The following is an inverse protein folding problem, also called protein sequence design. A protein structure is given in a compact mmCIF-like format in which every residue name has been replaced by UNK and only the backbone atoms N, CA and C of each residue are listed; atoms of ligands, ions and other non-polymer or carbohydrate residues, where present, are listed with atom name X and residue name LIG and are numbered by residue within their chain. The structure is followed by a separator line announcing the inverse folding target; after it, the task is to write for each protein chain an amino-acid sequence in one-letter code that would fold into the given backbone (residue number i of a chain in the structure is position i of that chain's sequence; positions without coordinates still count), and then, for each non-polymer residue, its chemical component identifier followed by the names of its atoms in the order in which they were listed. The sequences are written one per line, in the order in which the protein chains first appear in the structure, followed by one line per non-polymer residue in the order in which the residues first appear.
data_IF_835832185087
#
_entry.id   IF_835832185087
#
_cell.length_a   1.000
_cell.length_b   1.000
_cell.length_c   1.000
_cell.angle_alpha   90.00
_cell.angle_beta   90.00
_cell.angle_gamma   90.00
#
_symmetry.space_group_name_H-M   'P 1'
#
loop_
_entity.id
_entity.type
_entity.pdbx_description
1 polymer ?
#
# COMPACT_ATOMS: atom_id res chain seq x y z
N UNK A 1 10.62 14.27 10.89
CA UNK A 1 10.05 13.16 9.88
C UNK A 1 9.78 13.54 8.82
N UNK A 2 9.66 12.89 7.71
CA UNK A 2 9.09 12.64 6.31
C UNK A 2 8.18 11.78 5.89
N UNK A 3 6.95 12.20 5.28
CA UNK A 3 5.84 11.12 5.17
C UNK A 3 6.28 11.35 3.37
N UNK A 4 6.92 9.57 3.23
CA UNK A 4 6.93 9.28 1.35
C UNK A 4 5.52 9.44 0.46
N UNK A 5 5.31 9.78 -0.41
CA UNK A 5 4.16 9.51 -1.07
C UNK A 5 4.03 7.77 -1.78
N UNK A 6 2.72 7.42 -2.22
CA UNK A 6 2.31 6.24 -1.84
C UNK A 6 2.97 5.62 -3.18
N UNK A 7 3.48 6.17 -4.17
CA UNK A 7 4.64 6.10 -5.42
C UNK A 7 6.36 5.67 -4.68
N UNK A 8 6.91 6.77 -3.95
CA UNK A 8 7.95 6.68 -3.39
C UNK A 8 8.11 4.90 -2.28
N UNK A 9 6.90 4.97 -1.12
CA UNK A 9 6.51 4.24 -0.29
C UNK A 9 6.55 2.51 -0.97
N UNK A 10 5.99 2.10 -2.22
CA UNK A 10 5.78 0.89 -3.09
C UNK A 10 7.24 0.86 -3.82
N UNK A 11 8.26 1.75 -4.21
CA UNK A 11 9.23 1.65 -4.50
C UNK A 11 10.58 1.02 -3.78
N UNK A 12 10.24 1.67 -2.28
CA UNK A 12 11.24 1.33 -0.56
C UNK A 12 10.87 -0.22 -0.69
N UNK A 13 9.41 -1.00 -0.72
CA UNK A 13 8.74 -2.00 -0.57
C UNK A 13 9.92 -3.06 -1.65
N UNK A 14 9.38 -2.20 -2.46
CA UNK A 14 10.49 -3.27 -4.02
C UNK A 14 11.63 -3.71 -4.05
N UNK A 15 12.61 -2.26 -3.39
CA UNK A 15 13.72 -2.80 -3.03
C UNK A 15 13.93 -3.97 -1.88
N UNK A 16 13.03 -4.07 -0.89
CA UNK A 16 13.04 -5.18 -0.19
C UNK A 16 12.65 -6.66 -0.71
N UNK A 17 12.20 -6.71 -1.77
CA UNK A 17 11.30 -7.79 -2.56
C UNK A 17 10.23 -8.08 -2.06
N UNK A 18 8.52 -6.85 -1.35
CA UNK A 18 8.12 -6.87 -1.21
C UNK A 18 7.16 -7.21 -2.78
N UNK A 19 6.17 -7.38 -3.32
CA UNK A 19 5.29 -7.18 -4.70
C UNK A 19 4.58 -6.40 -4.16
N UNK A 20 4.91 -5.21 -4.98
CA UNK A 20 4.57 -3.76 -5.48
C UNK A 20 2.67 -4.13 -6.64
N UNK A 21 2.21 -3.26 -6.95
CA UNK A 21 1.40 -3.00 -7.97
C UNK A 21 2.22 -2.13 -9.12
N UNK A 22 2.21 -3.26 -10.06
CA UNK A 22 2.80 -2.13 -11.43
C UNK A 22 2.17 -0.97 -11.46
N UNK A 23 3.16 0.44 -11.75
CA UNK A 23 2.39 1.72 -11.72
C UNK A 23 3.32 2.80 -12.17
N UNK A 24 2.76 4.15 -12.25
CA UNK A 24 3.81 5.25 -12.51
C UNK A 24 3.41 5.82 -12.68
N UNK A 25 3.99 7.50 -12.54
CA UNK A 25 3.10 9.01 -12.00
C UNK A 25 3.39 9.82 -13.29
N UNK A 26 1.75 10.10 -13.58
CA UNK A 26 1.46 10.79 -14.85
C UNK A 26 1.81 12.54 -14.41
N UNK A 27 2.59 13.23 -15.24
CA UNK A 27 2.47 14.35 -14.48
C UNK A 27 1.94 15.86 -15.84
N UNK A 28 1.09 14.91 -16.78
CA UNK A 28 0.23 15.45 -17.98
C UNK A 28 -0.90 14.36 -18.50
N UNK A 29 -2.09 15.08 -19.20
CA UNK A 29 -3.18 13.96 -19.27
C UNK A 29 -2.51 12.90 -20.67
N UNK A 30 -1.48 13.26 -21.40
CA UNK A 30 -1.32 12.91 -22.40
C UNK A 30 -0.17 11.64 -21.71
N UNK A 31 0.54 12.32 -20.96
CA UNK A 31 1.32 11.43 -19.92
C UNK A 31 0.61 10.49 -19.68
N UNK A 32 -0.81 10.81 -19.00
CA UNK A 32 -1.44 9.55 -18.55
C UNK A 32 -1.66 8.53 -19.15
N UNK A 33 -2.27 8.97 -20.26
CA UNK A 33 -2.79 7.72 -21.76
C UNK A 33 -1.87 7.18 -22.00
N UNK A 34 -0.66 7.63 -21.96
CA UNK A 34 0.50 7.16 -22.61
C UNK A 34 1.08 5.44 -21.07
N UNK A 35 0.87 5.77 -20.21
CA UNK A 35 1.25 5.17 -19.40
C UNK A 35 -0.19 4.40 -18.86
N UNK A 36 -1.42 4.57 -18.85
CA UNK A 36 -2.20 3.32 -18.42
C UNK A 36 -2.23 3.04 -20.12
N UNK A 37 -1.76 2.83 -21.17
CA UNK A 37 -1.67 2.18 -22.46
C UNK A 37 -0.77 1.00 -21.88
N UNK A 38 0.49 1.79 -21.40
CA UNK A 38 1.74 0.53 -21.01
C UNK A 38 1.45 -0.19 -19.97
N UNK A 39 0.57 -0.24 -18.97
CA UNK A 39 -0.02 -1.13 -17.30
C UNK A 39 -0.99 -1.66 -18.40
N UNK A 40 -1.88 -1.16 -19.11
CA UNK A 40 -3.03 -1.99 -19.59
C UNK A 40 -3.91 -1.61 -18.45
N UNK A 41 -5.58 -1.52 -19.24
CA UNK A 41 -6.41 -1.50 -19.24
C UNK A 41 -8.08 -2.69 -18.37
N UNK A 42 -8.58 -2.45 -17.62
CA UNK A 42 -9.00 -1.19 -16.66
C UNK A 42 -7.78 -0.88 -15.75
N UNK A 43 -7.78 1.07 -15.67
CA UNK A 43 -6.24 0.84 -14.74
C UNK A 43 -7.25 1.69 -13.20
N UNK A 44 -6.30 1.75 -12.10
CA UNK A 44 -6.96 2.76 -11.19
C UNK A 44 -5.70 4.13 -11.63
N UNK A 45 -6.59 5.74 -10.98
CA UNK A 45 -6.23 6.60 -11.33
C UNK A 45 -5.81 7.34 -9.52
N UNK A 46 -5.20 7.76 -9.17
CA UNK A 46 -5.29 8.60 -7.72
C UNK A 46 -4.40 9.32 -7.52
N UNK A 47 -4.37 10.35 -7.31
CA UNK A 47 -3.92 12.08 -7.06
C UNK A 47 -2.34 11.38 -6.34
N UNK A 48 -1.18 11.72 -6.50
CA UNK A 48 0.34 11.61 -5.97
C UNK A 48 0.37 12.96 -5.18
N UNK A 49 0.52 12.62 -3.97
CA UNK A 49 0.35 14.04 -2.99
C UNK A 49 0.90 13.47 -1.73
N UNK A 50 2.00 13.82 -1.44
CA UNK A 50 2.16 13.81 -0.04
C UNK A 50 1.69 15.06 1.13
N UNK A 51 0.73 15.73 0.17
CA UNK A 51 -0.12 16.15 1.54
C UNK A 51 -1.74 16.02 1.31
N UNK A 52 -2.20 14.60 0.82
CA UNK A 52 -3.29 14.54 0.43
C UNK A 52 -3.20 12.58 0.72
N UNK A 53 -3.23 12.33 2.12
CA UNK A 53 -3.19 10.87 1.95
C UNK A 53 -4.36 10.19 2.35
N UNK A 54 -5.84 10.48 2.68
CA UNK A 54 -7.39 10.18 2.47
C UNK A 54 -7.44 10.42 1.35
N UNK A 55 -7.29 9.88 0.59
CA UNK A 55 -7.45 10.52 -0.85
C UNK A 55 -8.74 9.94 -1.61
N UNK A 56 -9.76 8.73 -1.05
CA UNK A 56 -11.00 8.35 -1.70
C UNK A 56 -12.26 8.97 -0.61
N UNK A 57 -11.80 9.91 0.10
CA UNK A 57 -13.02 10.74 0.87
C UNK A 57 -13.27 11.96 -0.46
N UNK A 58 -11.92 12.24 -0.97
CA UNK A 58 -11.93 13.47 -1.46
C UNK A 58 -11.84 13.21 -2.99
N UNK A 59 -12.90 12.41 -3.44
CA UNK A 59 -12.60 11.81 -5.01
C UNK A 59 -11.53 12.12 -5.49
N UNK A 60 -10.57 11.75 -4.59
CA UNK A 60 -8.66 11.85 -5.34
C UNK A 60 -8.24 10.40 -6.12
N UNK A 61 -9.33 9.52 -6.00
CA UNK A 61 -9.06 8.31 -6.60
C UNK A 61 -10.13 7.91 -7.41
N UNK A 62 -9.75 7.38 -8.39
CA UNK A 62 -11.00 6.63 -9.69
C UNK A 62 -10.50 5.25 -9.89
N UNK A 63 -11.31 4.17 -10.00
CA UNK A 63 -11.42 3.36 -10.31
C UNK A 63 -11.90 2.72 -11.68
N UNK A 64 -11.12 1.56 -11.85
CA UNK A 64 -11.79 1.25 -13.84
C UNK A 64 -12.36 2.43 -14.70
N UNK A 65 -10.85 3.15 -14.72
CA UNK A 65 -11.10 3.93 -15.54
C UNK A 65 -10.64 2.73 -16.97
N UNK A 66 -10.97 3.37 -17.49
CA UNK A 66 -11.16 2.34 -19.94
C UNK A 66 -10.54 3.95 -20.47
N UNK A 67 -9.90 3.01 -21.47
CA UNK A 67 -8.89 4.19 -22.82
C UNK A 67 -9.79 5.42 -22.81
N UNK A 68 -10.89 5.44 -22.75
CA UNK A 68 -11.70 6.71 -23.24
C UNK A 68 -11.19 7.84 -22.25
N UNK A 69 -11.48 7.33 -21.39
CA UNK A 69 -12.07 7.79 -20.01
C UNK A 69 -10.68 8.77 -19.20
N UNK A 70 -9.54 7.98 -19.77
CA UNK A 70 -8.34 8.84 -18.84
C UNK A 70 -8.18 9.91 -18.69
N UNK A 71 -8.47 11.32 -20.08
CA UNK A 71 -8.29 12.35 -20.27
C UNK A 71 -9.50 13.22 -19.03
N UNK A 72 -10.06 12.35 -19.15
CA UNK A 72 -11.38 13.26 -18.25
C UNK A 72 -10.93 13.18 -16.52
N UNK A 73 -10.60 12.17 -16.15
CA UNK A 73 -10.07 11.15 -15.31
C UNK A 73 -9.26 11.82 -14.71
N UNK A 74 -8.00 12.23 -15.36
CA UNK A 74 -6.83 13.05 -15.14
C UNK A 74 -7.61 14.24 -14.66
N UNK A 75 -8.35 15.25 -15.66
CA UNK A 75 -8.70 16.71 -15.42
C UNK A 75 -9.69 16.98 -14.16
N UNK A 76 -10.29 15.52 -13.96
CA UNK A 76 -11.52 15.50 -12.97
C UNK A 76 -10.79 15.17 -11.13
N UNK A 77 -9.44 14.58 -11.00
CA UNK A 77 -8.76 14.11 -10.02
C UNK A 77 -7.95 15.54 -9.42
N UNK A 78 -7.45 16.19 -10.59
CA UNK A 78 -6.81 17.50 -10.26
C UNK A 78 -7.50 18.48 -9.58
N UNK A 79 -8.82 18.93 -10.86
CA UNK A 79 -10.18 19.35 -9.85
C UNK A 79 -10.11 19.13 -8.35
N UNK A 80 -10.34 17.95 -8.16
CA UNK A 80 -10.66 17.41 -6.82
C UNK A 80 -9.88 18.11 -5.77
N UNK A 81 -8.59 17.50 -6.30
CA UNK A 81 -7.43 17.97 -5.18
C UNK A 81 -7.06 19.77 -5.06
N UNK A 82 -7.12 20.05 -5.85
CA UNK A 82 -7.27 21.44 -6.04
C UNK A 82 -8.36 22.24 -4.95
N UNK A 83 -9.43 21.85 -4.78
CA UNK A 83 -10.95 22.06 -3.82
C UNK A 83 -10.31 21.97 -3.09
N UNK A 84 -10.45 20.36 -2.15
CA UNK A 84 -10.02 19.83 -1.30
C UNK A 84 -8.84 20.54 -0.60
N UNK A 85 -7.80 20.74 -1.09
CA UNK A 85 -6.49 20.79 -0.03
C UNK A 85 -5.78 22.31 -1.23
N UNK A 86 -6.07 23.84 -1.07
CA UNK A 86 -5.64 24.99 -1.70
C UNK A 86 -4.23 24.89 -1.27
N UNK A 87 -3.09 24.95 -2.58
CA UNK A 87 -1.68 24.63 -2.18
C UNK A 87 -1.03 23.76 -1.65
N UNK A 88 -2.20 22.48 -1.70
CA UNK A 88 -1.01 21.23 -2.04
C UNK A 88 -0.61 20.58 -2.88
N UNK A 89 1.17 20.38 -2.37
CA UNK A 89 2.10 19.65 -3.75
C UNK A 89 1.50 18.61 -4.36
N UNK A 90 1.24 18.65 -5.09
CA UNK A 90 0.55 17.38 -6.11
C UNK A 90 1.76 17.29 -7.08
N UNK A 91 2.62 16.02 -7.22
CA UNK A 91 3.12 15.49 -7.83
C UNK A 91 3.07 14.64 -9.10
N UNK A 92 1.82 14.75 -9.49
CA UNK A 92 0.91 14.20 -10.57
C UNK A 92 -0.24 13.18 -10.23
N UNK A 93 -0.45 12.64 -11.11
CA UNK A 93 -1.81 11.23 -11.22
C UNK A 93 -0.99 9.93 -11.51
N UNK A 94 -0.98 9.69 -10.19
CA UNK A 94 -0.66 7.76 -10.01
C UNK A 94 -1.81 7.01 -10.88
N UNK A 95 -1.13 6.53 -11.63
CA UNK A 95 -1.73 5.17 -12.69
C UNK A 95 -1.19 4.13 -12.35
N UNK A 96 -1.78 3.40 -11.62
CA UNK A 96 -2.04 1.62 -11.61
C UNK A 96 -2.71 0.72 -11.55
N UNK A 97 -2.00 -0.55 -12.22
CA UNK A 97 -2.98 -1.59 -12.52
C UNK A 97 -3.87 -2.08 -11.30
N UNK A 98 -5.14 -2.32 -12.03
CA UNK A 98 -6.19 -2.90 -10.70
C UNK A 98 -5.70 -4.20 -10.69
N UNK A 99 -5.49 -4.38 -9.32
CA UNK A 99 -5.41 -5.99 -8.75
C UNK A 99 -6.55 -6.83 -8.61
N UNK A 100 -6.63 -8.06 -9.11
CA UNK A 100 -7.82 -9.14 -9.02
C UNK A 100 -8.17 -8.86 -7.26
N UNK A 101 -9.60 -9.56 -7.32
CA UNK A 101 -9.91 -9.68 -6.03
C UNK A 101 -9.13 -10.46 -5.12
N UNK A 102 -8.97 -10.55 -3.71
CA UNK A 102 -7.82 -11.64 -3.43
C UNK A 102 -8.38 -11.42 -1.52
N UNK A 103 -7.60 -11.79 -0.53
CA UNK A 103 -7.48 -11.88 0.86
C UNK A 103 -6.48 -10.30 1.06
N UNK A 104 -7.81 -9.17 2.06
CA UNK A 104 -6.86 -7.54 1.99
C UNK A 104 -6.61 -8.21 3.34
N UNK A 105 -5.04 -8.49 3.37
CA UNK A 105 -4.24 -8.31 4.65
C UNK A 105 -3.56 -6.60 4.95
N UNK A 106 -3.44 -6.40 6.23
CA UNK A 106 -2.44 -5.28 6.51
C UNK A 106 -1.32 -5.97 7.38
N UNK A 107 -0.05 -5.20 7.04
CA UNK A 107 1.56 -5.84 8.10
C UNK A 107 1.55 -3.84 7.51
N UNK A 108 2.07 -3.80 9.24
CA UNK A 108 2.58 -2.47 9.62
C UNK A 108 3.86 -2.56 10.26
N UNK A 109 4.54 -1.11 10.28
CA UNK A 109 5.28 -1.00 11.60
C UNK A 109 5.08 0.11 12.52
N UNK A 110 4.84 -0.12 13.66
CA UNK A 110 5.38 1.27 14.52
C UNK A 110 6.39 1.18 15.18
N UNK A 111 6.62 2.29 15.84
CA UNK A 111 7.67 2.41 16.53
C UNK A 111 7.33 3.16 17.91
N UNK A 112 7.52 2.11 18.84
CA UNK A 112 7.19 2.64 20.30
C UNK A 112 8.43 2.72 21.07
N UNK A 113 8.12 3.75 21.43
CA UNK A 113 9.44 4.45 22.32
C UNK A 113 10.53 3.97 23.76
N UNK A 114 9.43 2.72 23.81
CA UNK A 114 9.70 1.74 24.89
C UNK A 114 10.29 0.52 24.45
N UNK A 115 10.03 -0.50 23.55
CA UNK A 115 10.24 -1.10 22.81
C UNK A 115 10.80 -1.53 21.52
N UNK A 116 10.91 -0.38 21.03
CA UNK A 116 11.61 0.29 19.42
C UNK A 116 10.50 -0.25 18.17
N UNK A 117 10.51 -1.00 17.59
CA UNK A 117 9.89 -1.18 15.83
C UNK A 117 9.42 -2.51 16.81
N UNK A 118 7.85 -2.08 16.38
CA UNK A 118 6.80 -3.60 16.18
C UNK A 118 6.43 -3.63 14.73
N UNK A 119 6.42 -5.19 14.34
CA UNK A 119 5.47 -5.32 13.23
C UNK A 119 4.35 -5.84 13.65
N UNK A 120 3.21 -5.08 13.10
CA UNK A 120 1.81 -5.48 13.26
C UNK A 120 1.67 -6.72 11.67
N UNK A 121 0.48 -7.42 11.84
CA UNK A 121 0.22 -8.48 10.52
C UNK A 121 -0.72 -8.56 11.28
N UNK A 122 -2.20 -8.66 10.02
CA UNK A 122 -3.36 -8.75 10.34
C UNK A 122 -4.46 -8.93 9.30
N UNK A 123 -5.89 -9.22 9.11
CA UNK A 123 -6.82 -9.26 7.81
C UNK A 123 -7.38 -7.68 7.80
N UNK A 124 -7.00 -7.30 6.31
CA UNK A 124 -7.28 -5.68 6.19
C UNK A 124 -8.91 -5.38 5.88
N UNK A 125 -8.96 -4.71 4.94
CA UNK A 125 -10.47 -3.82 5.38
C UNK A 125 -11.08 -3.93 6.79
N UNK A 126 -12.53 -3.99 6.77
CA UNK A 126 -13.08 -4.06 7.60
C UNK A 126 -12.96 -4.52 8.72
N UNK A 127 -12.40 -5.65 8.60
CA UNK A 127 -11.66 -7.02 9.60
C UNK A 127 -10.64 -6.22 10.88
N UNK A 128 -9.89 -5.04 10.34
CA UNK A 128 -9.30 -3.78 11.02
C UNK A 128 -9.94 -3.14 12.24
N UNK A 129 -10.52 -2.81 11.73
CA UNK A 129 -11.46 -1.46 12.08
C UNK A 129 -12.19 -1.88 13.04
N UNK A 130 -12.68 -3.36 13.26
CA UNK A 130 -14.35 -3.84 13.67
C UNK A 130 -13.97 -5.07 14.92
N UNK A 131 -12.47 -6.01 14.16
CA UNK A 131 -12.38 -7.14 14.63
C UNK A 131 -11.53 -7.29 15.80
N UNK A 132 -10.39 -6.11 15.12
CA UNK A 132 -8.62 -5.93 16.19
C UNK A 132 -8.26 -7.29 15.89
N UNK A 133 -8.30 -8.19 14.39
CA UNK A 133 -7.75 -9.54 14.16
C UNK A 133 -6.33 -9.24 14.01
N UNK A 134 -5.37 -9.02 14.86
CA UNK A 134 -4.05 -8.34 14.50
C UNK A 134 -3.03 -9.22 15.84
N UNK A 135 -1.88 -9.46 14.91
CA UNK A 135 -1.04 -10.10 15.83
C UNK A 135 0.60 -9.30 15.67
N UNK A 136 1.52 -8.89 17.11
CA UNK A 136 2.25 -8.20 17.14
C UNK A 136 3.56 -8.93 17.01
N UNK A 137 4.86 -8.12 16.83
CA UNK A 137 5.56 -9.23 17.27
C UNK A 137 7.12 -7.91 17.20
N UNK A 138 7.54 -7.77 18.81
CA UNK A 138 9.16 -6.72 18.69
C UNK A 138 10.15 -7.23 17.59
N UNK A 139 10.69 -6.52 16.62
CA UNK A 139 11.70 -6.30 15.19
C UNK A 139 13.00 -6.60 16.35
N UNK A 140 13.60 -7.79 15.64
CA UNK A 140 13.16 -8.38 14.45
C UNK A 140 13.16 -9.88 14.66
N UNK A 141 12.60 -9.83 13.66
CA UNK A 141 11.68 -11.58 13.64
C UNK A 141 12.55 -12.50 12.53
N UNK A 142 12.00 -13.78 13.35
CA UNK A 142 12.74 -15.01 12.57
C UNK A 142 11.28 -15.46 12.57
N UNK A 143 11.35 -16.48 10.81
CA UNK A 143 10.80 -17.54 10.10
C UNK A 143 9.36 -17.89 11.11
N UNK A 144 10.19 -18.05 12.24
CA UNK A 144 8.88 -18.89 12.95
C UNK A 144 7.99 -18.04 13.60
N UNK A 145 8.38 -16.70 14.13
CA UNK A 145 7.92 -15.53 14.84
C UNK A 145 7.18 -14.96 13.67
N UNK A 146 7.09 -15.12 12.40
CA UNK A 146 6.11 -14.48 11.15
C UNK A 146 5.14 -15.79 11.25
N UNK A 147 5.11 -16.93 10.90
CA UNK A 147 4.48 -17.97 10.67
C UNK A 147 3.70 -17.92 11.95
N UNK A 148 3.75 -17.73 13.31
CA UNK A 148 2.87 -18.04 14.60
C UNK A 148 2.18 -16.43 14.22
N UNK A 149 2.68 -15.49 13.98
CA UNK A 149 1.95 -14.37 13.37
C UNK A 149 0.28 -14.62 12.62
N UNK A 150 0.99 -15.55 11.46
CA UNK A 150 -0.39 -15.98 10.56
C UNK A 150 -1.26 -17.14 10.86
N UNK A 151 -0.34 -17.48 12.63
CA UNK A 151 -1.67 -18.80 13.05
C UNK A 151 -2.34 -17.92 14.11
N UNK A 152 -1.67 -16.97 14.75
CA UNK A 152 -2.72 -16.21 15.71
C UNK A 152 -3.94 -15.45 15.20
N UNK A 153 -3.90 -14.94 13.90
CA UNK A 153 -4.88 -14.39 13.67
C UNK A 153 -6.45 -15.02 14.00
N UNK A 154 -7.75 -14.42 14.52
CA UNK A 154 -8.86 -14.97 14.73
C UNK A 154 -9.33 -15.48 12.79
N UNK A 155 -8.89 -14.98 11.85
CA UNK A 155 -9.09 -15.26 10.54
C UNK A 155 -8.54 -16.13 9.78
N UNK A 156 -7.94 -16.44 10.81
CA UNK A 156 -6.86 -17.43 10.11
C UNK A 156 -6.93 -18.66 8.68
N UNK A 157 -8.09 -19.12 9.15
CA UNK A 157 -8.91 -19.98 8.22
C UNK A 157 -9.04 -19.37 6.92
N UNK A 158 -9.67 -18.37 6.42
CA UNK A 158 -8.83 -17.52 5.42
C UNK A 158 -7.82 -17.59 4.53
N UNK A 159 -6.69 -17.72 5.30
CA UNK A 159 -5.52 -17.67 4.81
C UNK A 159 -5.27 -18.97 3.99
N UNK A 160 -6.07 -19.91 4.23
CA UNK A 160 -6.01 -21.54 3.49
C UNK A 160 -6.16 -21.38 2.17
N UNK A 161 -6.93 -20.39 1.32
CA UNK A 161 -7.00 -20.21 0.11
C UNK A 161 -5.66 -19.34 0.18
N UNK A 162 -4.61 -18.81 0.26
CA UNK A 162 -3.63 -17.66 0.12
C UNK A 162 -2.44 -18.60 0.00
N UNK A 163 -1.24 -18.16 -0.67
CA UNK A 163 0.38 -18.51 -0.49
C UNK A 163 1.12 -17.74 0.68
N UNK A 164 0.70 -18.46 1.65
CA UNK A 164 1.12 -18.63 3.22
C UNK A 164 2.41 -18.02 3.34
N UNK A 165 3.05 -18.92 2.30
CA UNK A 165 4.78 -18.58 2.39
C UNK A 165 4.81 -17.02 1.95
N UNK A 166 4.23 -16.76 0.75
CA UNK A 166 4.52 -15.35 0.37
C UNK A 166 4.47 -14.25 1.55
N UNK A 167 3.03 -14.62 2.36
CA UNK A 167 3.16 -13.78 3.33
C UNK A 167 3.82 -13.51 4.50
N UNK A 168 4.55 -14.63 4.94
CA UNK A 168 5.72 -14.75 5.94
C UNK A 168 6.51 -13.98 5.27
N UNK A 169 7.57 -14.35 4.48
CA UNK A 169 8.45 -13.73 2.94
C UNK A 169 7.79 -11.79 3.38
N UNK A 170 7.05 -11.66 3.60
CA UNK A 170 6.74 -10.05 3.44
C UNK A 170 7.09 -9.81 4.64
N UNK A 171 5.73 -10.42 5.79
CA UNK A 171 6.64 -9.66 6.89
C UNK A 171 7.88 -9.77 7.69
N UNK A 172 8.70 -10.82 7.22
CA UNK A 172 9.74 -10.98 7.45
C UNK A 172 10.95 -10.06 6.54
N UNK A 173 10.57 -9.65 5.39
CA UNK A 173 11.33 -8.15 4.58
C UNK A 173 10.39 -6.97 5.31
N UNK A 174 9.63 -6.83 6.22
CA UNK A 174 9.45 -5.95 6.85
C UNK A 174 9.34 -5.57 7.96
N UNK A 175 9.83 -6.76 8.74
CA UNK A 175 11.00 -6.93 9.77
C UNK A 175 12.72 -6.09 9.44
N UNK A 176 13.01 -7.02 8.75
CA UNK A 176 14.09 -6.52 8.06
C UNK A 176 14.55 -4.71 7.17
N UNK A 177 13.12 -4.35 7.00
CA UNK A 177 13.15 -2.73 6.64
C UNK A 177 13.03 -2.13 7.80
N UNK A 178 12.74 -1.98 9.02
CA UNK A 178 12.55 -1.91 10.70
C UNK A 178 13.96 -1.66 11.16
N UNK A 179 14.57 -2.74 10.57
CA UNK A 179 15.80 -2.72 11.37
C UNK A 179 17.22 -1.66 10.50
N UNK A 180 16.73 -2.17 9.24
CA UNK A 180 17.95 -1.51 8.14
C UNK A 180 17.76 0.17 7.71
N UNK A 181 16.00 1.06 7.88
CA UNK A 181 15.99 2.20 7.53
C UNK A 181 15.44 2.66 8.74
N UNK A 182 15.44 3.73 8.62
CA UNK A 182 15.20 4.66 9.97
C UNK A 182 13.49 5.21 9.68
N UNK A 183 12.60 3.83 9.67
CA UNK A 183 11.30 4.15 9.59
C UNK A 183 10.48 4.42 11.06
N UNK A 184 10.06 5.72 11.03
CA UNK A 184 9.07 5.33 12.24
C UNK A 184 7.96 5.29 12.08
N UNK A 185 7.07 4.79 10.86
CA UNK A 185 6.14 4.38 10.32
C UNK A 185 5.99 3.16 9.34
N UNK A 186 4.79 2.53 9.27
CA UNK A 186 4.90 1.75 7.54
C UNK A 186 3.19 1.66 7.80
N UNK A 187 2.82 1.45 6.83
CA UNK A 187 1.58 0.68 6.84
C UNK A 187 1.38 0.14 5.87
N UNK A 188 1.39 -0.98 4.94
CA UNK A 188 0.74 -1.42 3.84
C UNK A 188 -0.56 -2.14 4.10
N UNK A 189 -1.54 -1.38 3.13
CA UNK A 189 -3.01 -1.61 3.82
C UNK A 189 -3.57 -1.20 2.20
N UNK A 190 -4.55 -2.21 1.54
CA UNK A 190 -4.19 -3.52 1.41
C UNK A 190 -2.88 -4.16 0.64
N UNK A 191 -2.44 -5.22 1.48
CA UNK A 191 -1.56 -6.34 1.23
C UNK A 191 -2.45 -7.25 0.29
N UNK A 192 -2.83 -7.37 -0.87
CA UNK A 192 -3.88 -8.43 -1.28
C UNK A 192 -3.30 -9.72 -1.80
N UNK A 193 -3.65 -10.79 -1.28
CA UNK A 193 -3.46 -12.12 -0.78
C UNK A 193 -4.35 -12.88 -1.46
N UNK A 194 -3.15 -13.66 -2.34
CA UNK A 194 -3.97 -15.09 -3.36
C UNK A 194 -3.36 -16.20 -3.11
N UNK A 195 -3.83 -17.02 -4.28
CA UNK A 195 -3.21 -18.50 -4.08
C UNK A 195 -1.93 -18.64 -4.65
N UNK A 196 -1.61 -17.74 -5.61
CA UNK A 196 0.14 -17.35 -5.84
C UNK A 196 0.59 -16.20 -5.44
N UNK A 197 0.78 -16.41 -4.30
CA UNK A 197 1.49 -14.58 -4.46
C UNK A 197 0.73 -13.75 -3.25
N UNK A 198 1.50 -13.00 -3.07
CA UNK A 198 0.64 -11.58 -2.52
C UNK A 198 0.97 -10.03 -3.70
N UNK A 199 0.34 -9.00 -3.13
CA UNK A 199 0.91 -7.65 -3.38
C UNK A 199 0.08 -6.72 -3.15
N UNK A 200 1.00 -5.41 -2.47
CA UNK A 200 1.10 -4.60 -2.39
C UNK A 200 0.23 -3.19 -2.93
N UNK A 201 -1.10 -2.96 -2.87
CA UNK A 201 -1.96 -2.00 -3.90
C UNK A 201 -1.53 -0.78 -3.18
N UNK A 202 -1.44 -0.15 -1.45
CA UNK A 202 -1.61 1.16 -1.25
C UNK A 202 -0.69 0.49 0.01
N UNK A 203 0.51 1.64 -0.07
CA UNK A 203 1.53 1.78 1.07
C UNK A 203 1.99 3.17 1.67
N UNK A 204 2.22 3.08 2.72
CA UNK A 204 2.31 4.78 3.38
C UNK A 204 3.67 4.41 4.33
N UNK A 205 4.69 5.45 3.96
CA UNK A 205 6.17 5.21 4.56
C UNK A 205 6.08 6.34 5.56
N UNK A 206 6.31 6.45 6.61
CA UNK A 206 6.61 7.84 7.63
C UNK A 206 8.63 7.17 7.82
N UNK A 207 9.44 8.38 7.52
CA UNK A 207 10.75 7.79 8.16
C UNK A 207 11.43 9.02 8.82
N UNK A 208 12.31 8.97 10.13
CA UNK A 208 12.71 9.44 11.01
C UNK A 208 13.78 10.15 10.33
N UNK A 209 13.93 11.64 11.27
CA UNK A 209 15.32 12.50 10.87
C UNK A 209 16.63 11.58 10.89
#
# INVERSE_FOLDING_TARGET
MKTLTEHESKKLLAEYGIPVTREAVARSREDALLLACEIGFPVAMKISSPDIAHKNAVGCVLLDVGKTDVGAAYTTLLGNAKKHATGARIDGVLIQKIVPHGTELVIGIKCDSQFGHAVMFGLGGIFVEVLDDVSFRIVPLTKRDAIEMTDEIRGRSILAGCDVDAIVDTILNVSEMAVEEKIFELDINPLIACERGVVAVDARVIIGG
#
